data_IF_535291791625
#
_entry.id   IF_535291791625
#
_cell.length_a   1.000
_cell.length_b   1.000
_cell.length_c   1.000
_cell.angle_alpha   90.00
_cell.angle_beta   90.00
_cell.angle_gamma   90.00
#
_symmetry.space_group_name_H-M   'P 1'
#
loop_
_entity.id
_entity.type
_entity.pdbx_description
1 polymer ?
#
# COMPACT_ATOMS: atom_id res chain seq x y z
N UNK A 1 -46.51 30.43 6.24
CA UNK A 1 -47.30 31.77 6.12
C UNK A 1 -47.30 32.46 5.14
N UNK A 2 -46.10 32.25 4.55
CA UNK A 2 -45.61 33.34 2.98
C UNK A 2 -46.12 32.46 1.64
N UNK A 3 -46.95 31.12 2.11
CA UNK A 3 -47.15 30.58 0.64
C UNK A 3 -48.77 30.49 0.50
N UNK A 4 -49.28 31.29 0.74
CA UNK A 4 -50.54 32.04 0.23
C UNK A 4 -50.51 33.44 -0.62
N UNK A 5 -49.90 34.32 -0.57
CA UNK A 5 -49.73 35.20 -1.66
C UNK A 5 -49.17 35.21 -2.47
N UNK A 6 -48.50 33.91 -3.17
CA UNK A 6 -47.37 33.99 -4.48
C UNK A 6 -47.90 32.64 -4.78
N UNK A 7 -49.50 32.54 -6.12
CA UNK A 7 -49.52 31.20 -6.52
C UNK A 7 -48.27 30.62 -7.56
N UNK A 8 -47.76 29.53 -7.20
CA UNK A 8 -46.71 29.10 -7.85
C UNK A 8 -45.54 29.02 -6.85
N UNK A 9 -45.60 29.28 -5.01
CA UNK A 9 -44.65 28.65 -4.53
C UNK A 9 -44.51 27.22 -4.23
N UNK A 10 -45.40 26.24 -4.65
CA UNK A 10 -45.12 24.79 -4.37
C UNK A 10 -44.18 24.45 -5.95
N UNK A 11 -44.32 25.45 -6.91
CA UNK A 11 -42.96 24.89 -7.90
C UNK A 11 -41.65 25.25 -7.54
N UNK A 12 -41.60 25.98 -6.55
CA UNK A 12 -39.96 26.75 -5.99
C UNK A 12 -39.78 25.90 -5.45
N UNK A 13 -40.46 25.29 -4.28
CA UNK A 13 -40.54 23.85 -3.09
C UNK A 13 -39.84 22.76 -3.95
N UNK A 14 -40.49 22.39 -5.19
CA UNK A 14 -39.89 20.84 -6.30
C UNK A 14 -38.50 20.93 -6.61
N UNK A 15 -38.05 22.16 -7.10
CA UNK A 15 -37.19 22.93 -7.42
C UNK A 15 -35.87 22.77 -6.72
N UNK A 16 -36.19 23.13 -5.19
CA UNK A 16 -35.27 23.46 -4.63
C UNK A 16 -35.08 21.95 -3.95
N UNK A 17 -35.97 20.76 -3.84
CA UNK A 17 -35.80 19.31 -3.83
C UNK A 17 -34.93 18.52 -4.54
N UNK A 18 -35.07 19.31 -5.58
CA UNK A 18 -34.67 18.74 -6.96
C UNK A 18 -32.89 18.92 -6.36
N UNK A 19 -32.13 19.89 -5.74
CA UNK A 19 -31.20 20.01 -5.51
C UNK A 19 -30.41 18.42 -4.11
N UNK A 20 -31.75 17.84 -4.01
CA UNK A 20 -31.31 16.86 -2.80
C UNK A 20 -30.83 15.19 -4.02
N UNK A 21 -30.80 15.49 -4.97
CA UNK A 21 -30.30 14.73 -6.25
C UNK A 21 -28.72 14.65 -6.39
N UNK A 22 -28.18 15.84 -6.00
CA UNK A 22 -26.80 16.14 -5.43
C UNK A 22 -26.39 14.81 -4.59
N UNK A 23 -27.09 13.93 -3.84
CA UNK A 23 -26.58 12.88 -2.75
C UNK A 23 -26.10 11.58 -4.20
N UNK A 24 -26.81 11.78 -5.36
CA UNK A 24 -26.26 10.96 -6.33
C UNK A 24 -24.76 11.17 -6.34
N UNK A 25 -24.13 12.32 -6.35
CA UNK A 25 -22.98 12.19 -6.12
C UNK A 25 -22.03 11.20 -5.25
N UNK A 26 -22.68 10.76 -4.31
CA UNK A 26 -21.90 9.47 -3.70
C UNK A 26 -21.77 8.33 -4.42
N UNK A 27 -22.89 8.34 -5.44
CA UNK A 27 -22.43 6.76 -6.64
C UNK A 27 -21.00 7.13 -7.25
N UNK A 28 -20.35 8.11 -7.04
CA UNK A 28 -18.96 8.10 -7.25
C UNK A 28 -18.30 7.57 -6.63
N UNK A 29 -18.73 7.04 -5.24
CA UNK A 29 -18.06 6.23 -4.32
C UNK A 29 -18.03 4.43 -4.76
N UNK A 30 -18.61 4.43 -5.81
CA UNK A 30 -18.50 3.23 -6.16
C UNK A 30 -16.81 3.22 -7.27
N UNK A 31 -17.03 3.93 -7.93
CA UNK A 31 -15.21 4.05 -8.66
C UNK A 31 -14.16 3.97 -6.96
N UNK A 32 -14.36 4.39 -6.32
CA UNK A 32 -12.87 4.50 -5.35
C UNK A 32 -12.81 2.35 -4.81
N UNK A 33 -14.25 1.88 -4.47
CA UNK A 33 -14.37 0.81 -4.25
C UNK A 33 -13.89 -0.56 -5.46
N UNK A 34 -14.10 -0.10 -6.29
CA UNK A 34 -12.99 -0.59 -7.50
C UNK A 34 -11.84 -0.68 -7.04
N UNK A 35 -10.94 0.46 -7.00
CA UNK A 35 -9.77 0.70 -6.59
C UNK A 35 -9.54 -0.27 -5.15
N UNK A 36 -10.23 0.06 -4.08
CA UNK A 36 -9.95 -0.66 -3.13
C UNK A 36 -10.18 -2.43 -3.27
N UNK A 37 -11.12 -2.54 -3.88
CA UNK A 37 -10.86 -4.16 -4.24
C UNK A 37 -9.62 -4.28 -5.11
N UNK A 38 -9.13 -3.89 -5.68
CA UNK A 38 -7.86 -4.14 -6.63
C UNK A 38 -6.37 -4.03 -5.58
N UNK A 39 -6.58 -2.96 -4.72
CA UNK A 39 -5.72 -2.81 -3.61
C UNK A 39 -5.95 -4.23 -2.57
N UNK A 40 -7.28 -4.70 -2.29
CA UNK A 40 -7.10 -6.16 -1.48
C UNK A 40 -6.54 -6.94 -2.28
N UNK A 41 -7.48 -7.32 -3.22
CA UNK A 41 -6.69 -8.52 -3.52
C UNK A 41 -4.94 -8.57 -3.99
N UNK A 42 -4.42 -7.17 -4.66
CA UNK A 42 -2.73 -7.38 -4.37
C UNK A 42 -2.48 -7.60 -2.94
N UNK A 43 -2.95 -6.73 -1.95
CA UNK A 43 -2.00 -7.12 -0.66
C UNK A 43 -2.87 -8.86 -0.39
N UNK A 44 -3.58 -9.19 -0.92
CA UNK A 44 -4.13 -10.67 -0.44
C UNK A 44 -3.18 -11.62 -0.81
N UNK A 45 -2.41 -11.44 -2.73
CA UNK A 45 -2.20 -12.16 -3.31
C UNK A 45 -0.37 -11.85 -2.83
N UNK A 46 0.03 -10.89 -2.49
CA UNK A 46 1.42 -10.55 -1.98
C UNK A 46 1.39 -11.09 -0.42
N UNK A 47 0.37 -11.83 0.23
CA UNK A 47 0.39 -11.86 1.54
C UNK A 47 1.62 -13.20 1.61
N UNK A 48 2.18 -13.90 1.33
CA UNK A 48 2.75 -14.46 1.46
C UNK A 48 4.20 -14.03 1.50
N UNK A 49 4.46 -13.05 0.33
CA UNK A 49 5.82 -12.44 0.04
C UNK A 49 5.78 -11.75 1.17
N UNK A 50 4.69 -10.82 1.66
CA UNK A 50 5.03 -9.56 2.96
C UNK A 50 5.00 -10.32 3.91
N UNK A 51 4.89 -11.71 4.62
CA UNK A 51 5.06 -12.58 5.63
C UNK A 51 6.32 -12.82 5.66
N UNK A 52 6.90 -13.78 4.74
CA UNK A 52 8.30 -14.08 4.74
C UNK A 52 9.41 -13.07 4.86
N UNK A 53 8.89 -11.71 4.25
CA UNK A 53 9.20 -10.50 4.36
C UNK A 53 9.98 -10.12 6.17
N UNK A 54 8.54 -9.65 6.20
CA UNK A 54 8.70 -9.74 7.74
C UNK A 54 8.99 -10.40 8.62
N UNK A 55 9.02 -11.46 8.44
CA UNK A 55 9.93 -12.24 8.77
C UNK A 55 11.33 -12.53 9.01
N UNK A 56 12.00 -12.15 7.90
CA UNK A 56 13.55 -11.32 8.08
C UNK A 56 13.53 -10.31 8.87
N UNK A 57 12.76 -9.12 8.70
CA UNK A 57 12.94 -8.28 8.98
C UNK A 57 13.06 -8.67 10.61
N UNK A 58 12.19 -9.40 11.31
CA UNK A 58 12.13 -9.78 12.42
C UNK A 58 13.30 -10.38 13.40
N UNK A 59 13.81 -11.17 12.39
CA UNK A 59 15.11 -11.80 12.85
C UNK A 59 16.32 -11.28 12.86
N UNK A 60 16.19 -9.79 11.59
CA UNK A 60 17.57 -8.97 11.83
C UNK A 60 17.69 -8.05 12.80
N UNK A 61 15.95 -7.52 13.02
CA UNK A 61 15.87 -7.01 14.76
C UNK A 61 16.19 -7.17 15.83
N UNK A 62 15.87 -9.06 15.59
CA UNK A 62 16.27 -9.53 17.20
C UNK A 62 17.85 -9.86 16.85
N UNK A 63 18.76 -9.56 15.86
CA UNK A 63 20.42 -9.87 15.82
C UNK A 63 20.83 -8.73 15.85
N UNK A 64 20.46 -7.14 15.58
CA UNK A 64 21.07 -5.87 15.62
C UNK A 64 20.69 -5.81 17.35
N UNK A 65 19.71 -5.89 17.79
CA UNK A 65 19.31 -5.87 18.78
C UNK A 65 19.69 -6.64 19.75
N UNK A 66 20.10 -7.91 19.74
CA UNK A 66 21.31 -8.02 20.73
C UNK A 66 22.90 -7.59 20.56
N UNK A 67 23.36 -7.54 19.40
CA UNK A 67 24.62 -6.86 19.18
C UNK A 67 24.60 -5.67 20.01
N UNK A 68 23.56 -4.42 19.63
CA UNK A 68 23.41 -3.55 20.64
C UNK A 68 23.32 -3.56 22.29
N UNK A 69 22.71 -4.33 22.91
CA UNK A 69 22.77 -4.86 24.09
C UNK A 69 23.98 -4.95 24.81
N UNK A 70 25.12 -6.32 23.60
CA UNK A 70 26.01 -6.37 24.22
C UNK A 70 27.64 -5.38 24.25
N UNK A 71 27.26 -4.64 22.86
CA UNK A 71 28.07 -3.41 22.61
C UNK A 71 27.87 -2.24 23.84
N UNK A 72 26.82 -1.32 23.91
CA UNK A 72 26.49 -0.46 24.65
C UNK A 72 26.43 -0.62 26.18
N UNK A 73 25.68 -2.23 26.53
CA UNK A 73 25.19 -3.10 27.53
C UNK A 73 24.14 -1.72 28.44
N UNK A 74 24.25 -1.99 29.57
CA UNK A 74 23.03 -0.83 30.63
C UNK A 74 23.33 0.08 31.00
N UNK A 75 25.01 0.37 30.87
CA UNK A 75 25.03 2.08 31.38
C UNK A 75 24.65 3.14 30.47
N UNK A 76 24.13 3.01 28.95
CA UNK A 76 23.92 3.34 27.87
C UNK A 76 22.37 3.45 27.45
N UNK A 77 21.73 3.03 28.31
CA UNK A 77 20.43 2.72 28.38
C UNK A 77 19.58 1.45 27.66
N UNK A 78 20.43 0.69 27.01
CA UNK A 78 20.39 -0.64 26.68
C UNK A 78 19.94 -1.73 27.70
N UNK A 79 19.59 -1.47 29.02
CA UNK A 79 19.02 -2.39 29.91
C UNK A 79 18.68 -3.75 29.80
N UNK A 80 18.30 -3.96 28.95
CA UNK A 80 17.73 -5.77 28.27
C UNK A 80 17.46 -5.42 27.03
N UNK A 81 17.81 -6.94 26.15
CA UNK A 81 17.46 -7.61 25.10
C UNK A 81 16.36 -6.52 24.55
N UNK A 82 14.79 -7.01 24.71
CA UNK A 82 13.92 -6.63 24.16
C UNK A 82 13.67 -5.03 24.18
N UNK A 83 14.79 -3.95 25.40
CA UNK A 83 14.46 -2.39 25.11
C UNK A 83 15.07 -2.23 23.99
N UNK A 84 16.43 -3.29 24.03
CA UNK A 84 17.64 -2.96 22.53
C UNK A 84 17.14 -3.23 21.08
N UNK A 85 15.92 -4.88 21.34
CA UNK A 85 15.44 -5.01 19.95
C UNK A 85 14.11 -3.85 19.75
N UNK A 86 13.37 -2.88 20.91
CA UNK A 86 12.10 -1.85 20.78
C UNK A 86 13.31 -0.53 19.88
N UNK A 87 14.52 0.24 20.65
CA UNK A 87 15.34 0.59 19.76
C UNK A 87 15.54 0.53 18.47
N UNK A 88 16.17 -0.94 18.32
CA UNK A 88 16.17 -1.60 16.50
C UNK A 88 15.03 -1.28 15.74
N UNK A 89 14.50 -1.52 16.31
CA UNK A 89 12.89 -1.03 15.27
C UNK A 89 12.27 -0.07 15.09
N UNK A 90 12.43 0.69 16.23
CA UNK A 90 12.67 2.29 15.76
C UNK A 90 13.16 3.78 15.16
N UNK A 91 14.51 2.56 14.65
CA UNK A 91 15.59 3.27 14.63
C UNK A 91 15.66 2.30 12.70
N UNK A 92 15.02 1.48 12.80
CA UNK A 92 15.20 0.60 11.48
C UNK A 92 13.84 1.28 10.88
N UNK A 93 12.60 1.25 11.03
CA UNK A 93 11.34 2.44 10.56
C UNK A 93 11.54 3.43 10.18
N UNK A 94 13.11 4.18 10.93
CA UNK A 94 12.96 5.70 10.83
C UNK A 94 12.27 7.18 11.61
N UNK A 95 11.47 6.21 12.71
CA UNK A 95 10.90 7.06 13.54
C UNK A 95 11.72 7.49 14.49
N UNK A 96 12.81 7.15 14.95
CA UNK A 96 13.99 7.07 15.59
C UNK A 96 13.31 8.44 17.25
N UNK A 97 12.72 7.81 17.97
CA UNK A 97 12.04 8.99 19.07
C UNK A 97 13.40 9.47 20.10
N UNK A 98 14.40 9.01 20.15
CA UNK A 98 15.83 9.57 20.48
C UNK A 98 15.80 9.24 21.62
N UNK A 99 14.79 8.55 22.58
CA UNK A 99 14.54 7.91 23.98
C UNK A 99 16.01 6.50 24.55
N UNK A 100 16.15 6.60 23.62
CA UNK A 100 17.82 5.49 23.74
C UNK A 100 18.80 5.81 22.42
N UNK A 101 19.68 5.99 22.83
CA UNK A 101 21.04 6.39 21.15
C UNK A 101 22.31 5.55 21.94
N UNK A 102 22.67 4.85 20.94
CA UNK A 102 23.74 4.41 21.09
C UNK A 102 25.27 5.79 21.31
N UNK A 103 26.33 5.30 22.48
CA UNK A 103 27.45 6.32 22.81
C UNK A 103 28.66 5.60 22.73
N UNK A 104 28.99 4.55 22.28
CA UNK A 104 29.96 3.82 21.96
C UNK A 104 30.54 4.20 20.34
N UNK A 105 31.69 4.16 20.10
CA UNK A 105 31.67 4.00 18.21
C UNK A 105 31.15 3.64 17.82
N UNK A 106 31.35 1.97 17.83
CA UNK A 106 31.48 0.83 17.31
C UNK A 106 29.94 0.94 17.42
N UNK A 107 28.76 0.97 18.45
CA UNK A 107 27.78 1.31 18.66
C UNK A 107 26.96 2.17 17.42
N UNK A 108 27.46 3.45 17.53
CA UNK A 108 27.17 4.55 16.49
C UNK A 108 27.54 3.95 14.96
N UNK A 109 28.58 3.06 14.81
CA UNK A 109 29.04 2.69 13.09
C UNK A 109 27.93 1.19 13.21
N UNK A 110 27.41 0.86 14.39
CA UNK A 110 26.19 -0.51 14.88
C UNK A 110 24.98 0.53 13.71
N UNK A 111 24.72 1.11 13.87
CA UNK A 111 23.70 1.93 13.77
C UNK A 111 23.44 3.21 13.07
N UNK A 112 24.79 3.26 11.88
CA UNK A 112 24.78 3.52 10.92
C UNK A 112 24.06 2.69 9.97
N UNK A 113 24.79 1.43 10.14
CA UNK A 113 24.57 0.48 9.23
C UNK A 113 23.08 -0.14 9.00
N UNK A 114 22.46 -0.38 10.32
CA UNK A 114 21.07 -0.68 10.44
C UNK A 114 20.40 0.87 10.23
N UNK A 115 20.50 1.98 9.85
CA UNK A 115 19.92 2.96 9.59
C UNK A 115 19.67 3.09 8.16
N UNK A 116 20.83 2.72 7.00
CA UNK A 116 20.96 2.61 5.73
C UNK A 116 20.21 1.03 5.34
N UNK A 117 19.96 -0.07 6.32
CA UNK A 117 19.19 -0.97 5.97
C UNK A 117 17.68 -0.51 5.86
N UNK A 118 17.33 0.51 6.86
CA UNK A 118 15.87 0.51 7.25
C UNK A 118 15.09 0.83 5.92
N UNK A 119 16.38 2.16 5.16
CA UNK A 119 15.85 2.68 3.76
C UNK A 119 15.43 1.58 2.59
N UNK A 120 16.20 0.54 2.80
CA UNK A 120 16.28 -0.59 1.98
C UNK A 120 14.57 -1.13 2.15
N UNK A 121 14.18 -1.62 3.61
CA UNK A 121 13.45 -1.96 4.03
C UNK A 121 12.03 -1.72 3.62
N UNK A 122 11.72 -0.15 3.48
CA UNK A 122 10.57 0.58 3.24
C UNK A 122 10.25 0.50 1.57
N UNK A 123 11.25 0.10 1.24
CA UNK A 123 11.16 -0.18 -0.33
C UNK A 123 10.28 -1.43 -1.07
N UNK A 124 11.14 -2.31 -0.23
CA UNK A 124 10.38 -3.84 -0.60
C UNK A 124 8.98 -4.18 -0.17
N UNK A 125 8.32 -3.61 0.21
CA UNK A 125 6.85 -3.80 0.67
C UNK A 125 6.07 -3.11 -0.16
N UNK A 126 6.51 -1.96 -0.92
CA UNK A 126 5.99 -1.12 -1.49
C UNK A 126 6.12 -1.66 -3.17
N UNK A 127 7.32 -2.07 -2.96
CA UNK A 127 7.54 -3.00 -4.57
C UNK A 127 7.07 -4.49 -4.53
N UNK A 128 6.68 -4.98 -3.94
CA UNK A 128 5.60 -6.53 -3.64
C UNK A 128 4.40 -6.10 -3.75
N UNK A 129 3.60 -4.98 -3.21
CA UNK A 129 2.78 -4.61 -3.24
C UNK A 129 2.32 -3.72 -4.42
N UNK A 130 3.21 -2.97 -5.37
CA UNK A 130 3.04 -2.69 -6.64
C UNK A 130 3.13 -3.39 -7.65
N UNK A 131 3.81 -4.42 -7.64
CA UNK A 131 3.46 -5.40 -8.62
C UNK A 131 2.23 -6.49 -8.92
N UNK A 132 2.07 -6.17 -7.75
CA UNK A 132 0.28 -7.48 -7.59
C UNK A 132 -0.54 -6.26 -7.72
N UNK A 133 -0.49 -5.03 -7.89
CA UNK A 133 -1.37 -3.83 -8.33
C UNK A 133 -1.75 -3.47 -9.08
N UNK A 134 0.00 -3.45 -10.17
CA UNK A 134 0.22 -3.46 -11.75
C UNK A 134 -0.04 -4.46 -12.21
N UNK A 135 -0.53 -5.74 -12.03
CA UNK A 135 -0.77 -7.19 -12.79
C UNK A 135 -2.66 -7.13 -12.66
N UNK A 136 -2.80 -6.51 -11.59
CA UNK A 136 -4.66 -6.37 -11.19
C UNK A 136 -5.07 -5.29 -11.94
N UNK A 137 -4.52 -4.17 -12.63
CA UNK A 137 -4.75 -3.86 -13.20
C UNK A 137 -4.52 -3.96 -14.68
N UNK A 138 -3.41 -4.95 -15.16
CA UNK A 138 -3.27 -5.62 -16.76
C UNK A 138 -4.46 -7.05 -17.26
N UNK A 139 -5.25 -6.93 -15.92
CA UNK A 139 -6.09 -8.51 -16.76
C UNK A 139 -7.38 -8.05 -17.26
N UNK A 140 -7.09 -6.34 -18.10
CA UNK A 140 -8.04 -6.03 -19.13
C UNK A 140 -7.80 -6.72 -20.34
N UNK A 141 -8.04 -8.41 -20.69
CA UNK A 141 -7.42 -9.08 -21.82
C UNK A 141 -8.83 -9.09 -22.18
N UNK A 142 -8.81 -8.93 -23.81
CA UNK A 142 -9.85 -9.47 -24.46
C UNK A 142 -10.55 -11.16 -24.46
N UNK A 143 -11.47 -11.30 -24.05
CA UNK A 143 -11.97 -12.72 -24.31
C UNK A 143 -11.87 -13.15 -25.88
N UNK A 144 -11.81 -12.15 -26.64
CA UNK A 144 -12.06 -12.52 -27.95
C UNK A 144 -10.78 -13.56 -28.49
N UNK A 145 -11.24 -15.11 -28.99
CA UNK A 145 -10.48 -15.66 -29.28
C UNK A 145 -10.21 -15.14 -30.72
N UNK A 146 -8.73 -15.49 -31.30
CA UNK A 146 -8.90 -14.97 -33.14
C UNK A 146 -8.79 -15.67 -33.60
N UNK A 147 -9.97 -15.27 -35.15
CA UNK A 147 -10.81 -16.59 -35.56
C UNK A 147 -9.88 -17.20 -36.83
N UNK A 148 -8.56 -16.75 -36.86
CA UNK A 148 -7.45 -17.54 -38.11
C UNK A 148 -6.65 -18.25 -37.18
N UNK A 149 -6.51 -18.44 -35.74
CA UNK A 149 -5.14 -19.22 -34.83
C UNK A 149 -6.17 -19.56 -33.40
N UNK A 150 -7.32 -18.85 -33.30
CA UNK A 150 -7.39 -19.58 -32.37
C UNK A 150 -7.10 -18.78 -30.91
N UNK A 151 -5.86 -17.88 -30.82
CA UNK A 151 -4.85 -18.13 -29.64
C UNK A 151 -5.98 -16.55 -28.93
N UNK A 152 -5.83 -16.77 -27.63
CA UNK A 152 -7.08 -16.29 -26.82
C UNK A 152 -5.71 -14.86 -25.57
N UNK A 153 -6.42 -13.88 -25.19
CA UNK A 153 -5.33 -13.16 -24.19
C UNK A 153 -4.71 -12.23 -25.07
N UNK A 154 -5.64 -11.29 -25.82
CA UNK A 154 -5.21 -10.16 -26.58
C UNK A 154 -5.25 -9.14 -25.63
N UNK A 155 -5.02 -7.72 -26.11
CA UNK A 155 -5.00 -6.71 -25.07
C UNK A 155 -6.66 -6.38 -25.43
N UNK A 156 -7.70 -5.67 -24.30
CA UNK A 156 -8.64 -5.48 -24.63
C UNK A 156 -9.04 -4.27 -25.91
N UNK A 157 -7.64 -3.75 -26.19
CA UNK A 157 -7.70 -2.50 -27.46
C UNK A 157 -7.46 -3.01 -28.78
N UNK A 158 -6.62 -4.46 -28.48
CA UNK A 158 -6.27 -4.93 -29.77
C UNK A 158 -6.83 -4.95 -30.71
N UNK A 159 -6.49 -4.05 -31.86
CA UNK A 159 -7.36 -4.61 -33.21
C UNK A 159 -6.40 -6.22 -34.00
N UNK A 160 -5.40 -6.13 -33.89
CA UNK A 160 -4.64 -7.36 -34.40
C UNK A 160 -4.45 -8.37 -33.66
N UNK A 161 -4.30 -9.75 -34.01
CA UNK A 161 -4.20 -10.77 -32.65
C UNK A 161 -2.46 -10.16 -32.65
N UNK A 162 -1.65 -10.84 -31.74
CA UNK A 162 -0.02 -10.44 -31.42
C UNK A 162 0.38 -11.74 -32.14
N UNK A 163 -0.13 -12.89 -32.10
CA UNK A 163 0.52 -14.21 -32.34
C UNK A 163 0.45 -14.40 -33.84
N UNK A 164 -0.29 -14.08 -35.07
CA UNK A 164 -0.49 -14.02 -36.06
C UNK A 164 -0.68 -13.00 -36.95
N UNK A 165 -1.34 -11.87 -36.08
CA UNK A 165 -1.73 -10.62 -37.20
C UNK A 165 -3.09 -10.29 -37.76
N UNK A 166 -3.88 -11.47 -37.68
CA UNK A 166 -5.03 -11.47 -38.19
C UNK A 166 -5.67 -10.29 -37.83
N UNK A 167 -7.11 -9.73 -38.21
CA UNK A 167 -7.18 -8.79 -37.61
C UNK A 167 -8.72 -9.63 -35.94
N UNK A 168 -8.77 -9.29 -35.11
CA UNK A 168 -9.88 -9.61 -34.21
C UNK A 168 -11.04 -9.37 -34.01
#
# INVERSE_FOLDING_TARGET
YVSVLIPGSQYFLVIRSLRVLRIFRVLKLVQFLKAAQALRLALRASSRKIAVFLFAVLTMVVIFGSMMYIIEGAENGFTSIPRSIYWTIVTLTTVGYGDISPQTPLGQALAAIVMILGYGIIAVPTGIVGVELAQAYQQQVSTQACPECSAEGHDADAKFCKYCGAGL
#
